data_IF_269135743660
#
_entry.id   IF_269135743660
#
_cell.length_a   1.000
_cell.length_b   1.000
_cell.length_c   1.000
_cell.angle_alpha   90.00
_cell.angle_beta   90.00
_cell.angle_gamma   90.00
#
_symmetry.space_group_name_H-M   'P 1'
#
loop_
_entity.id
_entity.type
_entity.pdbx_description
1 polymer ?
#
# COMPACT_ATOMS: atom_id res chain seq x y z
N UNK A 1 -14.92 13.55 3.82
CA UNK A 1 -13.94 13.07 2.76
C UNK A 1 -13.10 12.10 3.04
N UNK A 2 -13.67 10.83 2.76
CA UNK A 2 -12.08 9.81 3.66
C UNK A 2 -10.85 10.36 2.59
N UNK A 3 -9.73 10.52 3.12
CA UNK A 3 -8.83 10.82 1.94
C UNK A 3 -8.23 9.37 1.95
N UNK A 4 -8.38 8.87 0.34
CA UNK A 4 -8.04 8.06 -0.44
C UNK A 4 -6.75 7.99 -0.49
N UNK A 5 -6.21 7.93 0.68
CA UNK A 5 -4.28 7.75 0.36
C UNK A 5 -4.15 6.18 -0.58
N UNK A 6 -3.06 6.57 -1.78
CA UNK A 6 -3.59 5.13 -2.41
C UNK A 6 -1.60 5.40 -2.30
N UNK A 7 -1.20 3.46 -2.61
CA UNK A 7 0.01 3.22 -2.64
C UNK A 7 0.16 2.88 -3.80
N UNK A 8 1.70 2.98 -4.38
CA UNK A 8 2.14 2.54 -5.57
C UNK A 8 3.01 1.19 -5.01
N UNK A 9 2.70 0.02 -5.31
CA UNK A 9 4.41 -1.08 -5.10
C UNK A 9 5.84 -0.98 -5.93
N UNK A 10 6.44 -0.23 -5.20
CA UNK A 10 8.02 -0.28 -5.77
C UNK A 10 8.32 -1.96 -6.14
N UNK A 11 7.75 -2.34 -5.36
CA UNK A 11 7.98 -4.23 -6.02
C UNK A 11 7.36 -5.83 -4.99
N UNK A 12 7.49 -6.57 -5.85
CA UNK A 12 6.71 -7.74 -4.81
C UNK A 12 6.56 -7.78 -4.08
N UNK A 13 5.70 -8.24 -3.06
CA UNK A 13 5.74 -8.68 -1.79
C UNK A 13 4.92 -10.01 -1.39
N UNK A 14 5.58 -10.95 -0.76
CA UNK A 14 4.48 -12.03 -0.97
C UNK A 14 4.33 -12.30 0.85
N UNK A 15 3.19 -11.86 1.20
CA UNK A 15 2.32 -12.48 2.22
C UNK A 15 2.98 -13.72 2.94
N UNK A 16 3.50 -13.96 4.08
CA UNK A 16 4.08 -14.84 4.60
C UNK A 16 2.69 -15.26 5.92
N UNK A 17 1.71 -14.85 5.94
CA UNK A 17 1.19 -14.94 7.46
C UNK A 17 0.00 -14.05 6.53
N UNK A 18 -1.73 -14.52 7.26
CA UNK A 18 -2.79 -14.41 6.85
C UNK A 18 -3.24 -12.65 6.57
N UNK A 19 -2.43 -12.04 7.86
CA UNK A 19 -2.45 -10.69 8.48
C UNK A 19 -1.90 -9.92 7.53
N UNK A 20 -1.19 -10.65 6.33
CA UNK A 20 -0.14 -9.82 5.68
C UNK A 20 -0.89 -9.20 4.22
N UNK A 21 -0.35 -8.63 3.28
CA UNK A 21 -1.37 -8.00 2.06
C UNK A 21 -0.62 -8.36 0.84
N UNK A 22 -0.58 -9.42 -0.25
CA UNK A 22 0.06 -9.77 -1.15
C UNK A 22 -0.18 -8.94 -2.04
N UNK A 23 0.79 -8.33 -2.65
CA UNK A 23 0.99 -7.11 -4.15
C UNK A 23 2.19 -7.84 -4.96
N UNK A 24 1.91 -7.36 -6.31
CA UNK A 24 3.14 -6.78 -6.98
C UNK A 24 3.46 -5.80 -7.40
N UNK A 25 5.23 -5.49 -7.79
CA UNK A 25 5.62 -4.26 -7.97
C UNK A 25 4.67 -3.63 -9.61
N UNK A 26 3.92 -1.66 -9.35
CA UNK A 26 3.49 -1.21 -9.97
C UNK A 26 2.03 -1.38 -9.29
N UNK A 27 1.36 -2.39 -8.58
CA UNK A 27 -0.21 -2.55 -8.18
C UNK A 27 -0.32 -1.20 -7.40
N UNK A 28 -1.65 -1.08 -7.03
CA UNK A 28 -2.20 0.49 -6.70
C UNK A 28 -3.28 -0.43 -5.26
N UNK A 29 -2.55 -0.10 -4.21
CA UNK A 29 -3.37 -0.28 -2.91
C UNK A 29 -3.85 0.78 -2.27
N UNK A 30 -5.36 0.23 -2.08
CA UNK A 30 -5.74 1.43 -1.10
C UNK A 30 -5.12 1.43 0.56
N UNK A 31 -4.88 2.35 0.84
CA UNK A 31 -4.33 2.62 2.62
C UNK A 31 -5.56 3.15 3.42
N UNK A 32 -5.95 2.10 3.83
CA UNK A 32 -6.84 2.27 4.72
C UNK A 32 -6.35 2.72 6.24
N UNK A 33 -5.42 2.53 6.43
CA UNK A 33 -4.71 2.68 8.12
C UNK A 33 -3.16 2.81 8.05
N UNK A 34 -2.39 3.60 8.35
CA UNK A 34 -0.71 4.15 8.49
C UNK A 34 -0.47 4.04 10.01
N UNK A 35 0.00 3.07 10.56
CA UNK A 35 1.22 2.99 11.32
C UNK A 35 2.13 3.27 10.69
N UNK A 36 3.48 3.50 12.01
CA UNK A 36 5.02 3.83 12.09
C UNK A 36 5.39 3.21 10.50
N UNK A 37 5.91 1.47 11.26
CA UNK A 37 6.29 1.11 10.15
C UNK A 37 5.58 0.28 8.91
N UNK A 38 4.22 -0.06 9.22
CA UNK A 38 3.09 -0.99 8.49
C UNK A 38 1.45 -0.41 8.17
N UNK A 39 1.24 -0.55 7.22
CA UNK A 39 -0.36 0.20 6.29
C UNK A 39 -0.75 -0.85 6.63
N UNK A 40 -2.39 -0.72 7.11
CA UNK A 40 -3.28 -1.58 6.63
C UNK A 40 -3.61 -0.85 5.10
N UNK A 41 -3.51 -1.65 4.41
CA UNK A 41 -4.54 -1.73 2.82
C UNK A 41 -5.20 -2.94 2.13
N UNK A 42 -6.06 -2.41 1.44
CA UNK A 42 -6.94 -3.00 0.37
C UNK A 42 -6.69 -3.66 -1.12
N UNK A 43 -6.43 -4.51 -2.05
CA UNK A 43 -6.01 -5.16 -2.80
C UNK A 43 -6.75 -5.83 -3.31
N UNK A 44 -7.36 -5.69 -4.63
CA UNK A 44 -8.32 -6.56 -5.18
C UNK A 44 -9.37 -7.25 -4.12
N UNK A 45 -9.88 -6.21 -3.10
CA UNK A 45 -11.12 -6.96 -1.98
C UNK A 45 -10.34 -8.13 -0.62
N UNK A 46 -8.73 -7.94 -1.23
CA UNK A 46 -8.16 -7.99 0.30
C UNK A 46 -7.89 -7.75 0.68
N UNK A 47 -7.15 -7.57 2.24
CA UNK A 47 -7.16 -6.65 3.31
C UNK A 47 -5.44 -7.19 3.80
N UNK A 48 -5.30 -6.28 4.09
CA UNK A 48 -3.75 -6.65 5.25
C UNK A 48 -2.74 -5.77 5.25
N UNK A 49 -1.71 -6.60 6.38
CA UNK A 49 -0.94 -5.39 6.41
C UNK A 49 0.52 -5.38 5.49
N UNK A 50 1.04 -4.47 4.97
CA UNK A 50 2.29 -4.54 4.46
C UNK A 50 2.80 -3.16 4.85
N UNK A 51 4.13 -3.48 4.59
CA UNK A 51 5.55 -2.46 4.90
C UNK A 51 5.50 -1.25 4.13
N UNK A 52 5.62 -0.14 4.66
CA UNK A 52 5.64 1.13 4.08
C UNK A 52 6.91 1.50 3.11
N UNK A 53 7.73 1.04 3.32
CA UNK A 53 8.84 0.82 2.83
C UNK A 53 8.85 0.36 1.15
N UNK A 54 8.32 -0.45 1.01
CA UNK A 54 8.20 -1.11 0.31
C UNK A 54 6.93 -0.53 -1.12
N UNK A 55 6.22 0.31 -1.09
CA UNK A 55 4.91 1.12 -1.26
C UNK A 55 5.76 2.66 -1.65
N UNK A 56 5.19 3.46 -2.63
CA UNK A 56 5.37 5.12 -2.38
C UNK A 56 3.63 5.43 -2.44
N UNK A 57 3.93 6.37 -1.71
CA UNK A 57 2.06 7.15 -1.76
C UNK A 57 2.29 7.89 -3.04
N UNK A 58 0.87 7.63 -3.55
CA UNK A 58 0.57 8.46 -4.58
C UNK A 58 -0.17 9.25 -3.79
N UNK A 59 0.33 10.21 -3.53
CA UNK A 59 -0.54 11.82 -3.16
C UNK A 59 0.01 12.45 -4.36
N UNK A 60 -1.72 12.82 -4.97
CA UNK A 60 -1.75 14.00 -6.42
C UNK A 60 -0.11 15.25 -6.34
N UNK A 61 0.97 14.90 -5.77
CA UNK A 61 1.66 15.96 -5.60
C UNK A 61 3.28 15.31 -5.99
N UNK A 62 3.66 14.24 -6.09
CA UNK A 62 4.79 14.01 -6.87
C UNK A 62 5.08 14.00 -8.30
N UNK A 63 4.08 14.34 -8.77
CA UNK A 63 4.22 14.82 -10.55
C UNK A 63 5.22 16.67 -10.34
N UNK A 64 5.97 16.78 -10.11
CA UNK A 64 6.97 17.94 -9.68
C UNK A 64 7.89 18.06 -9.26
N UNK A 65 9.11 17.12 -10.28
CA UNK A 65 10.65 17.80 -10.49
C UNK A 65 11.00 17.13 -12.18
#
# INVERSE_FOLDING_TARGET
VVGNVQAQALCSWTAKTDNHLNFSKDDVITVLEQQENWWLGELSGVQGWFPKTYVTVLSTSDAQA
#
